data_IF_592227616216
#
_entry.id   IF_592227616216
#
_cell.length_a   1.000
_cell.length_b   1.000
_cell.length_c   1.000
_cell.angle_alpha   90.00
_cell.angle_beta   90.00
_cell.angle_gamma   90.00
#
_symmetry.space_group_name_H-M   'P 1'
#
loop_
_entity.id
_entity.type
_entity.pdbx_description
1 polymer ?
#
# COMPACT_ATOMS: atom_id res chain seq x y z
N UNK A 1 17.11 0.44 26.34
CA UNK A 1 15.83 -0.61 25.77
C UNK A 1 15.43 0.28 25.37
N UNK A 2 15.00 1.65 25.62
CA UNK A 2 13.58 2.73 25.39
C UNK A 2 13.72 3.16 23.81
N UNK A 3 15.72 3.62 23.77
CA UNK A 3 15.77 4.36 22.61
C UNK A 3 15.44 3.13 21.03
N UNK A 4 16.12 1.81 21.31
CA UNK A 4 15.43 0.99 20.49
C UNK A 4 14.24 0.60 19.50
N UNK A 5 13.29 0.86 21.27
CA UNK A 5 12.03 0.50 21.03
C UNK A 5 11.51 2.07 19.96
N UNK A 6 11.92 2.98 19.99
CA UNK A 6 11.55 4.51 19.38
C UNK A 6 12.12 4.10 17.85
N UNK A 7 13.20 3.68 17.64
CA UNK A 7 13.90 3.60 16.43
C UNK A 7 13.03 2.99 15.66
N UNK A 8 12.46 1.65 16.33
CA UNK A 8 11.39 0.77 15.87
C UNK A 8 10.30 0.84 15.36
N UNK A 9 9.67 1.92 15.82
CA UNK A 9 8.70 2.22 15.63
C UNK A 9 9.06 3.54 14.51
N UNK A 10 9.99 4.31 15.07
CA UNK A 10 9.85 5.13 13.65
C UNK A 10 9.71 4.83 12.16
N UNK A 11 10.80 3.67 12.52
CA UNK A 11 11.65 3.14 10.95
C UNK A 11 10.29 2.09 10.52
N UNK A 12 9.14 1.22 10.97
CA UNK A 12 7.83 0.52 10.68
C UNK A 12 6.80 2.20 10.21
N UNK A 13 7.32 3.18 10.79
CA UNK A 13 6.66 4.46 10.46
C UNK A 13 6.89 4.65 8.93
N UNK A 14 8.40 4.38 8.69
CA UNK A 14 9.11 5.23 7.63
C UNK A 14 8.43 4.03 6.66
N UNK A 15 8.85 2.75 6.93
CA UNK A 15 9.02 1.46 5.89
C UNK A 15 7.26 1.54 5.31
N UNK A 16 6.12 1.69 6.50
CA UNK A 16 4.93 1.47 5.88
C UNK A 16 4.30 2.87 4.64
N UNK A 17 4.82 4.24 5.12
CA UNK A 17 4.63 5.25 4.14
C UNK A 17 5.64 5.36 2.94
N UNK A 18 6.72 4.53 2.83
CA UNK A 18 7.57 3.89 1.77
C UNK A 18 6.61 3.16 0.55
N UNK A 19 6.39 2.23 1.90
CA UNK A 19 5.44 0.94 0.96
C UNK A 19 4.29 1.43 -0.04
N UNK A 20 3.59 2.53 0.59
CA UNK A 20 2.02 3.37 0.36
C UNK A 20 2.60 3.83 -0.98
N UNK A 21 3.64 4.81 -1.06
CA UNK A 21 4.11 5.61 -2.65
C UNK A 21 5.01 4.56 -3.47
N UNK A 22 5.41 3.05 -2.99
CA UNK A 22 5.88 2.21 -3.83
C UNK A 22 4.63 2.03 -4.04
N UNK A 23 3.95 1.05 -3.61
CA UNK A 23 2.89 1.00 -4.43
C UNK A 23 2.12 1.21 -5.45
N UNK A 24 1.34 2.82 -4.83
CA UNK A 24 1.02 3.71 -6.42
C UNK A 24 1.74 4.10 -7.14
N UNK A 25 2.70 4.04 -7.12
CA UNK A 25 3.67 4.58 -8.43
C UNK A 25 4.04 2.83 -9.00
N UNK A 26 4.43 2.25 -8.66
CA UNK A 26 3.83 0.43 -9.49
C UNK A 26 2.74 0.65 -10.25
N UNK A 27 1.70 1.03 -9.67
CA UNK A 27 0.11 1.05 -10.52
C UNK A 27 0.46 1.94 -11.89
N UNK A 28 1.11 3.12 -11.29
CA UNK A 28 1.05 4.55 -12.41
C UNK A 28 1.98 3.81 -13.79
N UNK A 29 3.15 2.46 -12.95
CA UNK A 29 3.83 2.03 -14.16
C UNK A 29 2.93 1.84 -14.81
N UNK A 30 2.13 0.39 -14.36
CA UNK A 30 1.62 -0.62 -15.49
C UNK A 30 0.79 0.20 -15.97
N UNK A 31 -0.27 1.11 -15.75
CA UNK A 31 -1.00 1.98 -16.52
C UNK A 31 -0.46 3.01 -17.90
N UNK A 32 1.14 3.15 -17.78
CA UNK A 32 1.76 3.58 -18.25
C UNK A 32 1.87 2.68 -19.61
N UNK A 33 2.60 1.73 -18.88
CA UNK A 33 2.87 0.62 -19.72
C UNK A 33 2.07 0.04 -20.68
N UNK A 34 0.82 -0.32 -20.19
CA UNK A 34 -0.96 -0.57 -20.95
C UNK A 34 -1.00 0.37 -21.89
N UNK A 35 -0.53 1.58 -22.13
CA UNK A 35 -0.39 2.83 -23.34
C UNK A 35 0.51 2.43 -24.25
N UNK A 36 1.72 2.14 -23.97
CA UNK A 36 2.96 1.95 -24.90
C UNK A 36 2.53 0.00 -25.32
N UNK A 37 1.94 -0.56 -24.76
CA UNK A 37 1.87 -1.97 -25.30
C UNK A 37 0.68 -2.00 -26.37
N UNK A 38 -0.22 -1.09 -26.42
CA UNK A 38 -1.27 -1.09 -26.94
C UNK A 38 -0.71 -0.20 -28.65
N UNK A 39 0.17 0.66 -28.32
CA UNK A 39 0.85 1.54 -29.35
C UNK A 39 2.15 0.95 -30.40
N UNK A 40 2.35 -0.25 -29.96
CA UNK A 40 3.82 -0.98 -30.17
C UNK A 40 3.56 -2.79 -30.07
N UNK A 41 3.04 -2.91 -30.96
CA UNK A 41 2.79 -4.50 -31.14
C UNK A 41 3.54 -5.16 -30.84
N UNK A 42 4.47 -5.19 -31.59
CA UNK A 42 5.89 -5.61 -32.35
C UNK A 42 6.83 -6.07 -30.40
N UNK A 43 6.45 -4.84 -29.32
CA UNK A 43 6.98 -4.77 -28.44
C UNK A 43 6.09 -5.37 -26.70
N UNK A 44 5.03 -5.90 -27.26
CA UNK A 44 3.91 -6.08 -26.71
C UNK A 44 4.04 -7.35 -25.69
N UNK A 45 4.96 -8.30 -26.34
CA UNK A 45 5.04 -9.41 -25.41
C UNK A 45 6.39 -9.32 -23.95
N UNK A 46 7.06 -8.27 -24.03
CA UNK A 46 8.15 -7.61 -23.40
C UNK A 46 7.39 -6.99 -22.32
N UNK A 47 6.97 -5.68 -23.36
CA UNK A 47 6.51 -4.87 -22.06
C UNK A 47 5.30 -5.27 -20.90
N UNK A 48 4.51 -6.96 -21.63
CA UNK A 48 3.28 -7.65 -20.47
C UNK A 48 4.79 -8.36 -19.73
N UNK A 49 5.71 -8.53 -19.77
CA UNK A 49 6.38 -9.17 -18.82
C UNK A 49 7.22 -8.30 -17.72
N UNK A 50 7.23 -6.83 -18.53
CA UNK A 50 7.61 -5.44 -17.32
C UNK A 50 6.37 -5.43 -16.36
N UNK A 51 5.38 -5.09 -17.31
CA UNK A 51 3.95 -5.18 -16.72
C UNK A 51 3.90 -5.71 -15.18
N UNK A 52 3.96 -7.26 -15.18
CA UNK A 52 3.88 -8.35 -14.49
C UNK A 52 4.89 -8.34 -13.26
N UNK A 53 5.64 -7.81 -14.13
CA UNK A 53 7.07 -7.63 -12.48
C UNK A 53 6.57 -6.33 -11.87
N UNK A 54 6.32 -5.50 -12.11
CA UNK A 54 5.12 -4.56 -11.20
C UNK A 54 4.32 -4.85 -10.70
N UNK A 55 3.62 -5.44 -11.14
CA UNK A 55 2.38 -6.27 -10.34
C UNK A 55 2.74 -6.82 -9.09
N UNK A 56 3.63 -7.51 -9.53
CA UNK A 56 4.16 -8.36 -8.25
C UNK A 56 4.49 -7.60 -7.25
N UNK A 57 5.26 -6.44 -7.51
CA UNK A 57 6.27 -5.83 -6.78
C UNK A 57 5.23 -4.88 -5.76
N UNK A 58 3.36 -4.18 -6.66
CA UNK A 58 3.04 -3.34 -6.39
C UNK A 58 2.28 -5.04 -5.12
N UNK A 59 1.66 -5.87 -5.28
CA UNK A 59 1.50 -6.73 -4.58
C UNK A 59 2.44 -6.90 -3.14
N UNK A 60 3.20 -7.14 -3.70
CA UNK A 60 4.62 -7.32 -2.51
C UNK A 60 4.62 -6.24 -1.05
N UNK A 61 4.46 -5.23 -1.90
CA UNK A 61 4.03 -3.53 -1.22
C UNK A 61 2.93 -3.22 -0.83
N UNK A 62 2.10 -3.99 -1.40
CA UNK A 62 0.56 -4.05 -0.09
C UNK A 62 0.69 -4.87 1.07
N UNK A 63 1.58 -6.23 0.71
CA UNK A 63 1.60 -7.07 2.18
C UNK A 63 2.15 -6.32 2.90
N UNK A 64 3.30 -5.57 2.65
CA UNK A 64 4.10 -4.95 3.53
C UNK A 64 3.36 -4.02 4.23
N UNK A 65 2.93 -2.98 3.76
CA UNK A 65 1.60 -1.85 4.18
C UNK A 65 1.00 -2.66 5.11
N UNK A 66 0.64 -3.73 4.87
CA UNK A 66 -0.72 -4.42 5.99
C UNK A 66 0.22 -4.83 7.04
N UNK A 67 1.44 -5.59 7.01
CA UNK A 67 2.42 -6.30 7.49
C UNK A 67 2.76 -5.07 8.49
N UNK A 68 3.44 -4.24 8.02
CA UNK A 68 4.16 -2.86 9.10
C UNK A 68 2.69 -1.73 9.93
N UNK A 69 1.26 -1.65 9.07
CA UNK A 69 0.25 -0.71 9.25
C UNK A 69 -0.27 -1.82 10.36
N UNK A 70 -0.16 -3.22 10.56
CA UNK A 70 -0.95 -4.10 12.03
C UNK A 70 -0.04 -4.22 12.85
N UNK A 71 1.33 -4.08 12.27
CA UNK A 71 2.41 -3.58 13.84
C UNK A 71 1.71 -2.20 14.87
N UNK A 72 1.81 -1.13 13.82
CA UNK A 72 0.76 0.06 14.62
C UNK A 72 0.18 0.13 15.23
N UNK A 73 -1.01 -1.21 15.20
CA UNK A 73 -2.12 -1.51 16.13
C UNK A 73 -2.06 -1.91 17.23
N UNK A 74 -1.09 -2.27 17.56
CA UNK A 74 -0.20 -2.94 18.89
C UNK A 74 0.63 -1.87 19.86
N UNK A 75 0.93 -0.87 19.08
CA UNK A 75 2.19 0.22 19.92
C UNK A 75 1.04 1.05 20.08
N UNK A 76 -0.58 1.40 20.36
CA UNK A 76 -1.39 2.60 20.81
C UNK A 76 -1.82 2.32 22.04
N UNK A 77 -0.90 2.52 22.83
CA UNK A 77 -1.29 2.64 24.50
C UNK A 77 -0.86 4.16 25.05
N UNK A 78 -2.58 4.72 25.06
CA UNK A 78 -2.32 6.25 25.60
C UNK A 78 -3.08 6.77 25.27
N UNK A 79 -4.01 7.44 26.36
CA UNK A 79 -5.71 7.88 26.49
C UNK A 79 -4.97 9.51 26.56
N UNK A 80 -4.83 9.88 25.86
CA UNK A 80 -4.10 11.36 26.02
C UNK A 80 -5.04 12.73 25.49
N UNK A 81 -6.66 12.44 25.04
CA UNK A 81 -7.30 13.10 24.81
C UNK A 81 -8.96 13.12 25.25
N UNK A 82 -9.13 12.36 26.55
CA UNK A 82 -10.67 12.25 27.48
C UNK A 82 -11.36 10.92 26.23
N UNK A 83 -12.14 10.65 26.86
CA UNK A 83 -13.08 9.19 26.45
C UNK A 83 -13.49 9.24 25.07
N UNK A 84 -14.26 10.75 25.34
CA UNK A 84 -15.60 10.86 24.38
C UNK A 84 -14.54 11.57 23.10
N UNK A 85 -13.48 12.05 22.96
CA UNK A 85 -12.57 12.09 21.88
C UNK A 85 -11.61 10.61 21.72
N UNK A 86 -11.73 9.84 21.99
CA UNK A 86 -11.07 8.60 22.29
C UNK A 86 -12.42 7.45 21.24
N UNK A 87 -13.33 7.69 21.93
CA UNK A 87 -14.64 6.73 20.80
C UNK A 87 -14.89 7.31 19.24
N UNK A 88 -14.27 8.63 19.32
CA UNK A 88 -14.89 9.37 17.99
C UNK A 88 -13.65 9.06 16.93
N UNK A 89 -12.36 8.76 17.63
CA UNK A 89 -11.04 8.62 16.62
C UNK A 89 -11.31 7.08 16.90
N UNK A 90 -11.60 5.95 17.50
CA UNK A 90 -11.44 5.26 16.97
C UNK A 90 -12.15 4.67 16.00
N UNK A 91 -13.55 5.26 15.59
CA UNK A 91 -14.28 5.43 14.83
C UNK A 91 -14.02 5.85 13.24
N UNK A 92 -13.35 7.11 13.52
CA UNK A 92 -12.58 7.73 12.25
C UNK A 92 -11.54 6.37 11.77
N UNK A 93 -10.55 5.91 12.76
CA UNK A 93 -9.09 5.20 12.20
C UNK A 93 -10.35 3.74 11.95
N UNK A 94 -11.32 3.37 11.99
CA UNK A 94 -11.66 2.15 11.41
C UNK A 94 -12.33 2.37 9.91
N UNK A 95 -13.11 3.40 10.13
CA UNK A 95 -13.40 3.86 8.44
C UNK A 95 -12.22 4.53 7.85
N UNK A 96 -11.50 5.04 8.43
CA UNK A 96 -10.06 4.76 7.32
C UNK A 96 -9.71 3.90 6.74
N UNK A 97 -9.26 2.49 7.98
CA UNK A 97 -8.68 1.83 7.52
C UNK A 97 -9.21 1.06 6.05
N UNK A 98 -10.56 0.90 6.56
CA UNK A 98 -12.06 0.34 5.54
C UNK A 98 -11.89 1.30 3.88
N UNK A 99 -11.83 2.23 4.41
CA UNK A 99 -11.41 3.35 3.07
C UNK A 99 -10.57 2.73 1.97
N UNK A 100 -9.01 2.88 3.12
CA UNK A 100 -7.85 2.50 2.25
C UNK A 100 -7.91 0.99 2.21
N UNK A 101 -8.49 0.24 2.34
CA UNK A 101 -8.76 -1.45 1.90
C UNK A 101 -9.60 -1.30 0.92
N UNK A 102 -10.61 -0.41 0.74
CA UNK A 102 -11.33 -0.52 -1.24
C UNK A 102 -10.21 0.01 -1.95
N UNK A 103 -9.65 1.17 -1.19
CA UNK A 103 -8.27 1.65 -2.66
C UNK A 103 -7.62 0.44 -3.06
N UNK A 104 -6.85 0.29 -1.44
CA UNK A 104 -5.91 -0.74 -1.85
C UNK A 104 -6.52 -1.54 -2.65
N UNK A 105 -7.26 -3.02 -2.48
CA UNK A 105 -8.00 -3.65 -2.99
C UNK A 105 -8.40 -3.60 -4.27
N UNK A 106 -9.03 -2.53 -4.83
CA UNK A 106 -9.70 -2.16 -6.38
C UNK A 106 -8.29 -1.76 -7.35
N UNK A 107 -7.26 -1.17 -6.22
CA UNK A 107 -5.92 -0.80 -6.90
C UNK A 107 -5.40 -2.24 -7.94
N UNK A 108 -4.90 -3.07 -6.46
CA UNK A 108 -4.72 -4.58 -7.11
C UNK A 108 -5.26 -5.33 -8.28
N UNK A 109 -6.66 -5.10 -8.07
CA UNK A 109 -7.49 -6.21 -8.42
C UNK A 109 -7.62 -5.17 -10.12
N UNK A 110 -7.65 -3.68 -10.15
CA UNK A 110 -7.28 -2.86 -11.69
C UNK A 110 -5.76 -3.37 -11.90
N UNK A 111 -4.91 -3.64 -11.19
CA UNK A 111 -3.36 -3.91 -11.94
C UNK A 111 -3.73 -5.77 -12.63
N UNK A 112 -3.87 -6.52 -11.82
CA UNK A 112 -4.32 -7.35 -12.42
C UNK A 112 -4.89 -7.88 -13.24
N UNK A 113 -6.29 -7.05 -13.60
CA UNK A 113 -6.92 -6.78 -14.96
C UNK A 113 -5.62 -6.20 -15.73
N UNK A 114 -5.33 -5.40 -16.02
CA UNK A 114 -4.08 -4.45 -16.72
C UNK A 114 -3.23 -5.80 -17.09
N UNK A 115 -2.75 -6.71 -16.24
CA UNK A 115 -1.25 -7.61 -16.65
C UNK A 115 -1.91 -8.87 -16.79
N UNK A 116 -3.40 -9.36 -16.57
CA UNK A 116 -3.63 -10.71 -16.77
C UNK A 116 -4.96 -10.80 -17.47
N UNK A 117 -5.67 -10.06 -17.83
CA UNK A 117 -6.73 -10.09 -18.40
C UNK A 117 -6.78 -9.97 -20.11
#
# INVERSE_FOLDING_TARGET
>A
MEAVKKVAIVLNGFIHDFATGYWLSDLIAIYLLQRYRVQSPELATVILAVQRFFFWNCVGAAVTIFATGGMRSFTYVDNFFGEDVEKTRRKMLILKHIVLFVIVGGGIFWGYRMCFA
#
